data_IF_446014593063
#
_entry.id   IF_446014593063
#
_cell.length_a   1.000
_cell.length_b   1.000
_cell.length_c   1.000
_cell.angle_alpha   90.00
_cell.angle_beta   90.00
_cell.angle_gamma   90.00
#
_symmetry.space_group_name_H-M   'P 1'
#
loop_
_entity.id
_entity.type
_entity.pdbx_description
1 polymer ?
#
# COMPACT_ATOMS: atom_id res chain seq x y z
N UNK A 1 -23.16 63.70 37.60
CA UNK A 1 -24.14 61.97 37.35
C UNK A 1 -24.57 61.44 36.28
N UNK A 2 -23.39 60.14 36.33
CA UNK A 2 -23.30 58.98 35.06
C UNK A 2 -24.67 58.63 34.32
N UNK A 3 -24.30 58.70 32.83
CA UNK A 3 -25.10 57.25 32.30
C UNK A 3 -24.02 56.82 30.91
N UNK A 4 -23.91 55.46 31.74
CA UNK A 4 -23.19 54.62 30.79
C UNK A 4 -24.06 53.99 30.27
N UNK A 5 -24.23 54.50 28.69
CA UNK A 5 -24.94 53.66 27.21
C UNK A 5 -23.79 52.43 27.17
N UNK A 6 -23.88 51.34 27.60
CA UNK A 6 -23.27 49.81 26.82
C UNK A 6 -23.37 49.27 25.76
N UNK A 7 -22.51 49.73 25.13
CA UNK A 7 -22.45 49.04 23.46
C UNK A 7 -21.67 47.88 23.44
N UNK A 8 -22.54 47.19 23.33
CA UNK A 8 -22.18 45.63 23.51
C UNK A 8 -21.79 45.71 21.86
N UNK A 9 -20.52 45.52 21.83
CA UNK A 9 -19.42 45.07 21.09
C UNK A 9 -19.68 43.67 20.56
N UNK A 10 -20.24 43.33 19.60
CA UNK A 10 -20.10 42.12 19.07
C UNK A 10 -19.04 41.53 18.60
N UNK A 11 -17.80 40.76 19.44
CA UNK A 11 -16.65 39.95 19.17
C UNK A 11 -17.13 39.11 17.79
N UNK A 12 -17.42 39.09 17.32
CA UNK A 12 -17.31 37.93 15.81
C UNK A 12 -16.16 37.29 16.28
N UNK A 13 -16.06 36.08 17.05
CA UNK A 13 -15.24 35.16 16.80
C UNK A 13 -14.93 34.43 16.01
N UNK A 14 -13.60 35.26 14.94
CA UNK A 14 -13.20 34.43 13.59
C UNK A 14 -12.48 33.52 14.15
N UNK A 15 -12.85 32.25 14.76
CA UNK A 15 -11.73 30.92 15.06
C UNK A 15 -12.54 29.81 14.93
N UNK A 16 -13.26 29.78 13.98
CA UNK A 16 -13.72 28.46 13.01
C UNK A 16 -13.47 28.07 11.47
N UNK A 17 -12.62 28.03 11.19
CA UNK A 17 -12.13 27.09 10.00
C UNK A 17 -10.43 27.10 9.66
N UNK A 18 -9.96 26.36 10.67
CA UNK A 18 -8.47 26.17 10.63
C UNK A 18 -8.37 24.30 10.48
N UNK A 19 -9.28 23.47 10.69
CA UNK A 19 -9.68 22.45 10.98
C UNK A 19 -9.46 21.44 9.35
N UNK A 20 -9.40 21.59 8.56
CA UNK A 20 -9.49 21.20 7.13
C UNK A 20 -8.30 21.38 6.30
N UNK A 21 -7.45 20.83 6.94
CA UNK A 21 -6.32 20.40 5.51
C UNK A 21 -5.15 19.80 5.74
N UNK A 22 -4.69 19.67 6.96
CA UNK A 22 -3.52 19.03 7.63
C UNK A 22 -3.26 17.95 6.99
N UNK A 23 -4.56 17.03 6.66
CA UNK A 23 -4.42 15.59 5.54
C UNK A 23 -3.74 15.62 4.56
N UNK A 24 -4.03 16.55 3.59
CA UNK A 24 -3.92 16.79 2.52
C UNK A 24 -2.45 17.38 1.98
N UNK A 25 -2.09 18.47 2.80
CA UNK A 25 -0.70 18.79 2.37
C UNK A 25 0.51 17.53 2.97
N UNK A 26 0.37 17.29 4.04
CA UNK A 26 1.87 15.71 4.55
C UNK A 26 2.01 14.85 3.25
N UNK A 27 1.22 14.67 2.38
CA UNK A 27 1.34 13.71 1.52
C UNK A 27 2.19 14.03 -0.20
N UNK A 28 2.05 15.57 -0.14
CA UNK A 28 2.51 16.35 -1.28
C UNK A 28 3.76 16.46 -1.19
N UNK A 29 4.34 16.95 0.02
CA UNK A 29 5.40 16.66 0.23
C UNK A 29 6.69 15.48 0.23
N UNK A 30 5.76 14.79 -0.13
CA UNK A 30 6.95 13.35 -0.29
C UNK A 30 7.39 13.39 -1.75
N UNK A 31 8.78 13.29 -2.23
CA UNK A 31 8.84 13.04 -3.44
C UNK A 31 9.37 11.59 -3.61
N UNK A 32 9.96 11.00 -2.53
CA UNK A 32 10.16 9.10 -2.39
C UNK A 32 9.10 8.07 -2.07
N UNK A 33 8.34 8.11 -2.30
CA UNK A 33 7.19 7.32 -1.68
C UNK A 33 7.45 5.57 -2.08
N UNK A 34 7.80 4.68 -0.74
CA UNK A 34 7.82 2.99 -0.86
C UNK A 34 7.15 2.38 -0.78
N UNK A 35 6.79 1.56 -1.18
CA UNK A 35 6.07 -0.10 -0.62
C UNK A 35 6.30 -1.00 -0.83
N UNK A 36 6.61 -1.10 0.59
CA UNK A 36 6.94 -2.35 1.26
C UNK A 36 5.95 -3.52 1.39
N UNK A 37 6.16 -5.03 1.24
CA UNK A 37 5.33 -5.78 1.72
C UNK A 37 5.23 -6.83 0.63
N UNK A 38 4.56 -8.27 0.51
CA UNK A 38 4.85 -9.59 -0.37
C UNK A 38 4.64 -9.38 -1.30
N UNK A 39 4.13 -10.49 -2.07
CA UNK A 39 3.87 -10.75 -3.17
C UNK A 39 2.79 -10.10 -3.71
N UNK A 40 1.90 -9.70 -3.06
CA UNK A 40 0.67 -8.92 -3.87
C UNK A 40 0.78 -7.68 -3.88
N UNK A 41 1.94 -6.78 -2.89
CA UNK A 41 2.97 -5.91 -3.24
C UNK A 41 3.81 -6.05 -4.62
N UNK A 42 4.45 -7.05 -4.28
CA UNK A 42 5.30 -7.33 -5.41
C UNK A 42 4.76 -7.34 -6.75
N UNK A 43 3.31 -7.80 -7.27
CA UNK A 43 2.33 -8.12 -8.12
C UNK A 43 2.09 -6.26 -8.95
N UNK A 44 1.92 -5.58 -7.56
CA UNK A 44 1.98 -3.93 -7.44
C UNK A 44 0.84 -3.37 -8.35
N UNK A 45 -0.31 -3.89 -8.94
CA UNK A 45 -1.56 -3.25 -9.60
C UNK A 45 -1.99 -2.18 -8.37
N UNK A 46 -1.91 -2.15 -7.41
CA UNK A 46 -3.29 -1.14 -6.75
C UNK A 46 -1.36 -0.09 -6.54
N UNK A 47 -0.07 -0.44 -6.74
CA UNK A 47 0.85 0.70 -6.86
C UNK A 47 0.52 1.15 -7.78
N UNK A 48 0.42 0.76 -9.27
CA UNK A 48 -0.05 1.25 -10.69
C UNK A 48 -1.26 2.16 -10.51
N UNK A 49 -2.36 1.77 -9.88
CA UNK A 49 -3.33 2.24 -10.02
C UNK A 49 -2.87 3.49 -8.83
N UNK A 50 -3.05 3.69 -7.70
CA UNK A 50 -2.01 4.89 -7.01
C UNK A 50 -1.04 5.77 -7.84
N UNK A 51 0.41 5.61 -8.19
CA UNK A 51 0.54 6.22 -8.97
C UNK A 51 0.04 6.67 -10.48
N UNK A 52 -0.49 6.54 -11.22
CA UNK A 52 -1.77 6.42 -12.20
C UNK A 52 -2.65 7.51 -11.47
N UNK A 53 -3.19 7.32 -11.08
CA UNK A 53 -4.31 8.83 -10.17
C UNK A 53 -3.22 9.58 -9.79
N UNK A 54 -2.38 9.72 -8.85
CA UNK A 54 -1.61 10.78 -8.38
C UNK A 54 -0.77 11.60 -9.63
N UNK A 55 -0.25 10.79 -10.63
CA UNK A 55 0.44 11.82 -12.04
C UNK A 55 -0.89 12.73 -12.39
N UNK A 56 -2.32 12.03 -12.92
CA UNK A 56 -2.88 12.47 -13.32
C UNK A 56 -3.49 13.74 -12.65
N UNK A 57 -3.72 13.48 -11.30
CA UNK A 57 -3.98 14.53 -10.35
C UNK A 57 -3.20 15.52 -10.31
N UNK A 58 -1.89 15.53 -10.36
CA UNK A 58 -0.53 16.27 -9.90
C UNK A 58 0.56 16.20 -11.38
N UNK A 59 0.00 17.00 -12.73
CA UNK A 59 1.27 16.29 -13.55
C UNK A 59 2.56 17.09 -13.59
N UNK A 60 2.60 18.21 -12.53
CA UNK A 60 3.71 19.02 -12.42
C UNK A 60 4.23 18.41 -11.03
N UNK A 61 4.15 17.45 -10.41
CA UNK A 61 4.61 16.61 -9.72
C UNK A 61 5.66 15.70 -9.39
N UNK A 62 6.85 15.65 -9.17
CA UNK A 62 7.64 14.54 -9.99
C UNK A 62 7.38 13.44 -8.51
N UNK A 63 6.71 12.69 -8.69
CA UNK A 63 6.78 11.52 -7.73
C UNK A 63 7.48 10.18 -8.33
N UNK A 64 8.27 10.06 -7.27
CA UNK A 64 9.49 8.66 -7.66
C UNK A 64 8.65 7.37 -6.56
N UNK A 65 7.27 7.08 -7.14
CA UNK A 65 6.76 5.73 -6.25
C UNK A 65 7.40 4.57 -7.05
N UNK A 66 8.02 3.73 -5.37
CA UNK A 66 9.10 2.70 -5.33
C UNK A 66 7.65 1.43 -5.21
N UNK A 67 8.21 0.36 -5.75
CA UNK A 67 7.65 -0.86 -5.40
C UNK A 67 9.16 -1.53 -4.87
N UNK A 68 9.15 -2.26 -3.59
CA UNK A 68 10.36 -3.27 -3.22
C UNK A 68 9.16 -4.41 -2.69
N UNK A 69 8.35 -4.90 -3.11
CA UNK A 69 7.71 -6.13 -2.45
C UNK A 69 8.41 -7.07 -2.97
N UNK A 70 8.06 -8.32 -1.89
CA UNK A 70 8.93 -9.20 -2.02
C UNK A 70 8.22 -10.65 -1.81
N UNK A 71 7.90 -11.49 -2.74
CA UNK A 71 6.65 -12.30 -2.72
C UNK A 71 7.05 -13.53 -1.75
N UNK A 72 6.37 -14.13 -1.28
CA UNK A 72 6.64 -15.00 0.19
C UNK A 72 7.07 -14.52 2.06
N UNK A 73 7.63 -13.02 1.34
CA UNK A 73 8.43 -12.33 2.95
C UNK A 73 7.01 -12.77 3.77
N UNK A 74 7.96 -12.49 4.67
CA UNK A 74 7.41 -11.88 6.23
C UNK A 74 7.51 -11.13 6.74
N UNK A 75 7.89 -10.16 7.98
CA UNK A 75 7.66 -9.61 9.09
C UNK A 75 7.83 -9.75 10.37
N UNK A 76 7.24 -11.43 10.23
CA UNK A 76 7.04 -12.40 11.75
C UNK A 76 8.30 -12.66 11.56
N UNK A 77 9.52 -13.24 10.35
CA UNK A 77 10.53 -13.84 10.33
C UNK A 77 10.33 -15.65 10.55
N UNK A 78 8.58 -16.09 10.18
CA UNK A 78 7.94 -17.29 10.31
C UNK A 78 8.10 -17.91 8.87
N UNK A 79 8.46 -19.16 9.14
CA UNK A 79 8.27 -20.20 7.74
C UNK A 79 7.76 -21.48 8.44
N UNK A 80 6.42 -21.96 7.44
CA UNK A 80 6.19 -23.22 7.49
C UNK A 80 7.04 -24.44 7.32
N UNK A 81 7.40 -25.53 7.30
CA UNK A 81 8.03 -26.28 6.98
C UNK A 81 7.70 -26.82 5.63
N UNK A 82 8.40 -27.08 4.72
CA UNK A 82 8.38 -27.78 3.04
C UNK A 82 8.09 -26.35 2.49
N UNK A 83 8.00 -25.04 2.85
CA UNK A 83 7.81 -23.86 2.36
C UNK A 83 8.18 -24.05 0.91
N UNK A 84 7.28 -23.71 -0.35
CA UNK A 84 7.82 -24.16 -1.77
C UNK A 84 8.57 -25.29 -2.24
N UNK A 85 7.84 -26.22 -1.48
CA UNK A 85 8.39 -27.76 -1.96
C UNK A 85 9.95 -27.99 -1.18
N UNK A 86 10.24 -27.26 -0.11
CA UNK A 86 11.55 -27.13 0.54
C UNK A 86 12.58 -26.53 0.09
N UNK A 87 12.53 -25.59 -1.00
CA UNK A 87 13.53 -25.28 -1.68
C UNK A 87 14.01 -24.22 -0.89
N UNK A 88 12.81 -23.40 -0.46
CA UNK A 88 13.80 -22.00 0.65
C UNK A 88 12.89 -21.68 1.59
N UNK A 89 13.15 -21.32 2.83
CA UNK A 89 12.26 -20.44 3.61
C UNK A 89 11.65 -19.70 3.16
N UNK A 90 10.70 -19.22 4.06
CA UNK A 90 9.98 -17.81 3.74
C UNK A 90 10.92 -16.65 3.97
N UNK A 91 11.23 -16.08 3.21
CA UNK A 91 12.29 -14.27 3.40
C UNK A 91 11.61 -13.67 4.74
N UNK A 92 12.29 -12.93 5.36
CA UNK A 92 12.39 -12.15 6.18
C UNK A 92 12.81 -11.04 5.68
N UNK A 93 12.22 -9.63 6.34
CA UNK A 93 12.03 -8.53 5.99
C UNK A 93 13.34 -8.07 6.35
N UNK A 94 13.92 -8.30 7.81
CA UNK A 94 14.91 -8.41 8.43
C UNK A 94 16.27 -8.45 7.95
N UNK A 95 16.31 -9.04 6.47
CA UNK A 95 17.49 -9.44 6.05
C UNK A 95 17.88 -8.23 5.18
N UNK A 96 17.30 -7.42 4.69
CA UNK A 96 16.98 -6.81 3.60
C UNK A 96 16.55 -5.23 3.86
N UNK A 97 15.73 -4.76 5.03
CA UNK A 97 15.06 -3.43 5.03
C UNK A 97 16.06 -2.34 5.03
N UNK A 98 17.16 -2.58 5.66
CA UNK A 98 18.19 -1.80 5.92
C UNK A 98 18.78 -1.06 5.53
N UNK A 99 19.08 -2.34 3.88
CA UNK A 99 19.37 -2.07 2.65
C UNK A 99 18.77 -0.66 1.50
N UNK A 100 17.59 -1.88 1.60
CA UNK A 100 16.33 -0.74 1.09
C UNK A 100 16.25 0.90 1.86
N UNK A 101 16.29 1.12 2.76
CA UNK A 101 15.81 2.09 3.26
C UNK A 101 16.92 3.17 3.17
N UNK A 102 18.31 2.56 3.20
CA UNK A 102 19.61 3.41 2.92
C UNK A 102 19.30 3.50 1.57
N UNK A 103 18.98 3.10 0.36
CA UNK A 103 19.29 2.79 -0.88
C UNK A 103 18.30 3.92 -1.51
N UNK A 104 17.06 3.72 -0.91
CA UNK A 104 15.79 4.28 -1.53
C UNK A 104 15.37 5.81 -0.57
N UNK A 105 16.14 6.12 0.44
CA UNK A 105 15.78 7.09 1.62
C UNK A 105 14.25 7.48 0.97
N UNK A 106 13.52 7.13 1.38
CA UNK A 106 11.80 6.96 1.45
C UNK A 106 11.50 8.24 2.15
N UNK A 107 10.55 9.31 1.38
CA UNK A 107 10.13 10.24 2.53
C UNK A 107 8.51 9.36 3.33
N UNK A 108 8.21 8.71 2.69
CA UNK A 108 7.06 7.98 3.06
C UNK A 108 6.86 6.54 2.58
N UNK A 109 6.81 5.83 3.51
CA UNK A 109 6.23 4.15 3.21
C UNK A 109 4.97 3.91 3.66
N UNK A 110 4.55 2.85 2.62
CA UNK A 110 3.44 2.29 2.70
C UNK A 110 3.87 0.75 2.87
N UNK A 111 2.99 0.21 4.20
CA UNK A 111 3.87 -1.39 4.51
C UNK A 111 2.49 -2.56 5.11
N UNK A 112 2.37 -3.15 3.78
CA UNK A 112 1.48 -4.34 3.84
C UNK A 112 1.77 -5.63 3.97
N UNK A 113 1.77 -6.07 5.46
CA UNK A 113 2.35 -7.16 6.16
C UNK A 113 1.23 -8.23 6.92
N UNK A 114 0.89 -9.10 6.95
CA UNK A 114 0.17 -10.21 7.35
C UNK A 114 -0.15 -11.65 7.02
N UNK A 115 -0.37 -11.22 5.52
CA UNK A 115 -0.88 -12.41 5.03
C UNK A 115 0.23 -13.80 4.95
N UNK A 116 1.64 -13.43 4.94
CA UNK A 116 2.41 -14.72 5.50
C UNK A 116 2.68 -15.07 6.70
N UNK A 117 2.52 -14.19 7.24
CA UNK A 117 3.06 -13.98 8.73
C UNK A 117 2.57 -15.16 10.05
N UNK A 118 0.88 -15.56 9.36
CA UNK A 118 0.43 -16.60 10.65
C UNK A 118 0.99 -17.79 9.57
N UNK A 119 1.72 -17.76 8.32
CA UNK A 119 2.54 -19.18 7.66
C UNK A 119 0.70 -20.27 7.73
N UNK A 120 -0.25 -19.35 7.20
CA UNK A 120 -1.24 -20.23 6.68
C UNK A 120 -1.71 -21.40 7.55
N UNK A 121 -1.63 -21.25 8.96
CA UNK A 121 -1.60 -22.44 10.04
C UNK A 121 -2.98 -21.58 10.68
N UNK A 122 -3.62 -22.40 11.35
CA UNK A 122 -4.95 -21.51 12.48
C UNK A 122 -4.50 -20.80 13.72
N UNK A 123 -4.95 -19.79 14.60
CA UNK A 123 -4.77 -18.86 15.18
C UNK A 123 -3.97 -19.44 16.35
N UNK A 124 -2.57 -19.00 16.53
CA UNK A 124 -1.96 -19.17 17.81
C UNK A 124 -0.99 -17.96 18.28
N UNK A 125 -1.30 -17.61 19.33
CA UNK A 125 -0.78 -16.79 20.10
C UNK A 125 0.29 -16.21 19.91
N UNK A 126 1.57 -17.26 19.79
CA UNK A 126 3.17 -17.24 19.30
C UNK A 126 3.15 -16.51 18.21
N UNK A 127 2.53 -17.41 17.18
CA UNK A 127 2.71 -16.38 15.61
C UNK A 127 2.07 -15.36 15.87
N UNK A 128 1.23 -15.14 16.50
CA UNK A 128 0.80 -13.68 16.48
C UNK A 128 1.52 -12.54 17.55
N UNK A 129 2.32 -13.27 18.16
CA UNK A 129 3.45 -12.41 19.04
C UNK A 129 4.20 -11.89 18.22
N UNK A 130 4.50 -12.94 17.34
CA UNK A 130 6.03 -12.85 16.21
C UNK A 130 5.54 -11.91 15.23
N UNK A 131 4.23 -12.03 14.63
CA UNK A 131 3.67 -11.04 13.88
C UNK A 131 3.86 -9.32 14.39
N UNK A 132 3.62 -9.29 15.68
CA UNK A 132 3.43 -8.00 16.57
C UNK A 132 4.67 -7.14 16.67
N UNK A 133 5.46 -8.11 17.17
CA UNK A 133 7.06 -7.50 16.86
C UNK A 133 7.76 -7.08 15.71
N UNK A 134 7.40 -8.17 14.86
CA UNK A 134 7.67 -7.46 13.30
C UNK A 134 7.12 -6.20 12.97
N UNK A 135 6.12 -6.02 13.16
CA UNK A 135 5.22 -4.46 12.95
C UNK A 135 5.54 -3.29 13.56
N UNK A 136 5.83 -3.81 14.75
CA UNK A 136 6.78 -2.70 15.64
C UNK A 136 7.94 -2.48 15.19
N UNK A 137 8.83 -3.51 15.19
CA UNK A 137 10.25 -3.53 14.67
C UNK A 137 10.24 -2.69 13.49
N UNK A 138 9.44 -3.36 12.12
CA UNK A 138 9.56 -2.54 11.11
C UNK A 138 9.07 -1.04 11.43
N UNK A 139 8.04 -0.47 12.06
CA UNK A 139 7.74 0.75 12.10
C UNK A 139 8.82 1.76 12.97
N UNK A 140 9.34 1.10 14.05
CA UNK A 140 10.69 1.80 14.56
C UNK A 140 12.40 2.04 13.56
N UNK A 141 11.95 1.29 12.59
CA UNK A 141 13.06 1.03 11.64
C UNK A 141 13.15 2.30 10.79
N UNK A 142 12.05 2.22 10.13
CA UNK A 142 11.22 3.26 9.03
C UNK A 142 11.65 4.48 10.05
N UNK A 143 10.78 5.09 11.04
CA UNK A 143 10.57 6.19 11.56
C UNK A 143 12.14 6.88 12.18
N UNK A 144 12.92 5.76 12.42
CA UNK A 144 14.50 6.17 12.59
C UNK A 144 15.31 6.92 11.74
N UNK A 145 14.44 6.45 10.22
CA UNK A 145 15.00 7.28 8.95
C UNK A 145 15.07 8.73 8.79
N UNK A 146 13.98 9.01 9.34
CA UNK A 146 12.85 10.13 9.56
C UNK A 146 11.55 10.64 8.26
N UNK A 147 11.50 9.18 7.80
CA UNK A 147 10.73 8.54 7.18
C UNK A 147 9.45 7.97 7.95
N UNK A 148 8.05 8.89 6.99
CA UNK A 148 6.74 8.97 7.77
C UNK A 148 6.62 7.35 7.00
N UNK A 149 5.85 6.68 8.01
CA UNK A 149 5.10 5.23 7.66
C UNK A 149 3.87 5.26 7.66
N UNK A 150 2.91 4.38 6.88
CA UNK A 150 1.65 4.20 7.23
C UNK A 150 1.36 2.84 6.43
N UNK A 151 0.96 2.13 7.41
CA UNK A 151 0.36 0.80 7.74
C UNK A 151 -0.62 0.00 6.86
N UNK A 152 -0.69 -0.31 6.13
CA UNK A 152 -2.34 -1.36 5.57
C UNK A 152 -1.98 -2.64 6.08
N UNK A 153 -3.22 -2.60 6.81
CA UNK A 153 -4.31 -4.29 7.19
C UNK A 153 -3.49 -5.06 6.29
N UNK A 154 -3.65 -6.79 6.70
CA UNK A 154 -3.68 -7.86 5.75
C UNK A 154 -4.55 -7.57 4.88
N UNK A 155 -4.69 -7.98 3.58
CA UNK A 155 -5.64 -8.03 2.17
C UNK A 155 -6.69 -9.57 3.34
N UNK A 156 -8.05 -9.35 2.66
CA UNK A 156 -8.60 -10.64 2.96
C UNK A 156 -8.48 -12.05 2.68
N UNK A 157 -8.48 -13.00 3.13
CA UNK A 157 -7.90 -14.05 2.59
C UNK A 157 -8.85 -14.77 2.71
N UNK A 158 -9.77 -15.99 1.30
CA UNK A 158 -10.68 -16.05 1.04
C UNK A 158 -10.58 -17.69 1.13
N UNK A 159 -10.98 -18.43 2.33
CA UNK A 159 -10.69 -19.73 2.62
C UNK A 159 -11.74 -20.38 1.94
N UNK A 160 -12.59 -19.88 1.16
CA UNK A 160 -13.23 -20.94 0.29
C UNK A 160 -12.56 -21.54 -1.15
N UNK A 161 -11.74 -20.35 -1.56
CA UNK A 161 -10.65 -20.60 -2.33
C UNK A 161 -9.26 -20.96 -2.07
N UNK A 162 -8.84 -20.39 -0.95
CA UNK A 162 -7.65 -20.82 0.01
C UNK A 162 -7.56 -22.31 -0.03
N UNK A 163 -6.61 -22.72 1.11
CA UNK A 163 -6.36 -24.03 0.94
C UNK A 163 -6.08 -24.66 2.49
N UNK A 164 -6.13 -23.05 3.02
CA UNK A 164 -5.89 -22.87 4.97
C UNK A 164 -6.99 -22.86 5.12
N UNK A 165 -7.72 -23.99 6.21
CA UNK A 165 -9.01 -23.89 6.91
C UNK A 165 -8.75 -22.65 8.17
N UNK A 166 -9.53 -21.96 8.79
CA UNK A 166 -9.55 -20.89 10.04
C UNK A 166 -8.57 -19.55 9.36
N UNK A 167 -8.22 -19.81 8.81
CA UNK A 167 -6.82 -18.48 8.09
C UNK A 167 -7.48 -17.04 8.37
N UNK A 168 -8.86 -17.00 7.68
CA UNK A 168 -9.71 -15.93 7.36
C UNK A 168 -10.04 -15.61 8.93
N UNK A 169 -9.83 -16.24 10.20
CA UNK A 169 -9.57 -15.68 11.27
C UNK A 169 -8.65 -15.64 11.87
N UNK A 170 -7.85 -15.84 11.40
CA UNK A 170 -5.98 -15.23 11.11
C UNK A 170 -5.90 -13.69 11.65
N UNK A 171 -6.11 -13.91 9.86
CA UNK A 171 -5.89 -11.93 8.98
C UNK A 171 -7.32 -11.32 10.19
N UNK A 172 -8.23 -11.71 10.43
CA UNK A 172 -9.18 -10.76 11.41
C UNK A 172 -8.66 -10.39 12.45
N UNK A 173 -7.86 -10.91 13.01
CA UNK A 173 -7.18 -10.91 14.58
C UNK A 173 -6.18 -9.68 14.04
N UNK A 174 -5.16 -10.34 13.29
CA UNK A 174 -3.89 -9.30 13.17
C UNK A 174 -4.41 -7.87 12.40
N UNK A 175 -5.53 -7.53 11.46
CA UNK A 175 -6.07 -6.54 10.93
C UNK A 175 -6.55 -6.20 11.85
N UNK A 176 -7.77 -6.14 12.78
CA UNK A 176 -8.03 -5.79 14.23
C UNK A 176 -7.09 -5.16 15.21
N UNK A 177 -5.95 -5.25 15.90
CA UNK A 177 -4.51 -5.52 15.96
C UNK A 177 -4.35 -4.20 15.75
N UNK A 178 -3.69 -4.09 14.48
CA UNK A 178 -2.84 -3.14 13.88
C UNK A 178 -4.29 -2.15 13.77
N UNK A 179 -5.59 -2.25 13.14
CA UNK A 179 -6.06 -0.83 13.32
C UNK A 179 -6.34 -0.35 15.07
N UNK A 180 -6.20 -0.94 15.62
CA UNK A 180 -6.44 -0.89 17.38
C UNK A 180 -5.06 -0.11 17.51
N UNK A 181 -3.64 0.37 16.79
CA UNK A 181 -2.82 1.28 16.93
C UNK A 181 -2.78 2.27 16.81
N UNK A 182 -3.65 2.65 15.83
CA UNK A 182 -4.30 4.36 15.71
C UNK A 182 -4.82 4.71 16.89
N UNK A 183 -5.35 4.39 18.24
CA UNK A 183 -5.80 4.45 19.13
C UNK A 183 -4.54 4.39 20.35
N UNK A 184 -3.87 2.88 20.78
CA UNK A 184 -3.00 2.90 21.28
C UNK A 184 -1.63 3.67 21.12
N UNK A 185 -1.38 3.57 19.86
CA UNK A 185 0.19 4.05 19.61
C UNK A 185 0.21 5.35 18.12
N UNK A 186 -1.17 6.03 17.83
CA UNK A 186 -1.54 7.21 17.48
C UNK A 186 -1.16 7.18 16.16
N UNK A 187 -0.90 5.70 15.60
CA UNK A 187 0.17 5.18 13.99
C UNK A 187 -1.07 5.68 13.11
N UNK A 188 -0.49 5.68 11.87
CA UNK A 188 -1.58 6.16 10.74
C UNK A 188 -1.43 4.07 9.85
N UNK A 189 -3.02 3.95 9.85
CA UNK A 189 -3.12 2.60 9.61
C UNK A 189 -3.90 2.85 8.78
N UNK A 190 -4.20 1.96 7.55
CA UNK A 190 -5.14 1.81 5.98
C UNK A 190 -5.98 0.35 6.48
N UNK A 191 -7.14 0.60 6.80
CA UNK A 191 -8.08 -0.29 6.47
C UNK A 191 -8.17 -0.84 5.16
N UNK A 192 -7.17 -1.67 4.68
CA UNK A 192 -7.90 -2.33 3.42
C UNK A 192 -8.50 -3.99 3.34
N UNK A 193 -8.55 -4.59 4.79
CA UNK A 193 -8.71 -6.36 5.02
C UNK A 193 -10.66 -5.92 4.95
N UNK A 194 -11.27 -5.37 5.63
CA UNK A 194 -12.75 -4.97 5.86
C UNK A 194 -13.50 -4.41 4.23
N UNK A 195 -12.93 -3.58 3.69
CA UNK A 195 -13.33 -3.17 2.50
C UNK A 195 -13.47 -4.36 1.62
N UNK A 196 -11.90 -5.39 1.21
CA UNK A 196 -12.37 -6.29 0.45
C UNK A 196 -13.14 -7.33 1.32
N UNK A 197 -13.05 -7.84 2.05
CA UNK A 197 -14.13 -8.64 2.80
C UNK A 197 -15.63 -8.48 2.48
N UNK A 198 -15.82 -7.03 2.70
CA UNK A 198 -16.80 -6.87 2.33
C UNK A 198 -17.57 -6.99 0.83
N UNK A 199 -16.61 -6.62 0.08
CA UNK A 199 -16.88 -6.20 -1.38
C UNK A 199 -17.05 -7.94 -1.60
N UNK A 200 -16.18 -8.74 -1.32
CA UNK A 200 -16.62 -10.48 -1.80
C UNK A 200 -17.50 -10.87 -1.22
N UNK A 201 -17.89 -10.96 -0.20
CA UNK A 201 -19.10 -11.23 0.76
C UNK A 201 -20.54 -10.64 -0.55
N UNK A 202 -20.58 -9.48 -0.30
CA UNK A 202 -21.81 -8.79 -1.05
C UNK A 202 -21.91 -9.41 -2.87
N UNK A 203 -20.55 -9.21 -3.06
CA UNK A 203 -20.62 -10.24 -4.82
C UNK A 203 -21.11 -11.67 -4.56
N UNK A 204 -20.54 -12.59 -3.84
CA UNK A 204 -21.11 -13.75 -3.45
C UNK A 204 -22.85 -13.85 -2.79
N UNK A 205 -23.56 -12.74 -2.89
CA UNK A 205 -25.07 -13.38 -2.44
C UNK A 205 -25.47 -12.41 -4.17
N UNK A 206 -25.24 -12.41 -5.03
CA UNK A 206 -25.42 -12.68 -6.58
C UNK A 206 -25.07 -13.81 -7.37
N UNK A 207 -23.33 -14.23 -6.76
CA UNK A 207 -22.68 -15.43 -7.54
C UNK A 207 -22.11 -15.78 -6.85
N UNK A 208 -22.36 -16.71 -6.48
CA UNK A 208 -21.39 -17.70 -5.15
C UNK A 208 -20.46 -18.02 -5.92
N UNK A 209 -19.69 -18.36 -6.74
CA UNK A 209 -18.51 -18.74 -7.34
C UNK A 209 -17.57 -17.33 -7.51
N UNK A 210 -17.83 -16.14 -7.52
CA UNK A 210 -16.96 -15.42 -7.38
C UNK A 210 -16.14 -14.93 -6.07
N UNK A 211 -14.85 -15.15 -6.80
CA UNK A 211 -13.31 -14.73 -6.18
C UNK A 211 -13.02 -13.47 -6.24
N UNK A 212 -12.73 -12.73 -5.24
CA UNK A 212 -11.29 -11.47 -5.43
C UNK A 212 -9.84 -11.93 -6.26
N UNK A 213 -9.83 -13.17 -5.28
CA UNK A 213 -8.40 -14.17 -5.38
C UNK A 213 -8.85 -15.23 -5.73
N UNK A 214 -8.50 -15.94 -7.18
CA UNK A 214 -9.01 -17.37 -7.39
C UNK A 214 -7.97 -18.28 -6.26
N UNK A 215 -6.54 -18.12 -6.07
CA UNK A 215 -6.07 -18.75 -5.29
C UNK A 215 -6.81 -18.38 -3.29
N UNK A 216 -7.56 -17.76 -3.29
CA UNK A 216 -7.81 -17.20 -1.76
C UNK A 216 -6.76 -16.52 -1.69
N UNK A 217 -5.35 -15.99 -2.07
CA UNK A 217 -4.83 -15.12 -1.51
C UNK A 217 -3.72 -13.81 -2.34
N UNK A 218 -4.07 -14.06 -3.74
CA UNK A 218 -3.62 -12.65 -4.66
C UNK A 218 -4.70 -12.79 -5.43
N UNK A 219 -5.04 -11.14 -5.14
CA UNK A 219 -6.62 -10.60 -5.73
C UNK A 219 -6.46 -10.53 -7.06
N UNK A 220 -7.03 -10.25 -7.85
CA UNK A 220 -7.58 -9.73 -9.58
C UNK A 220 -7.14 -7.95 -9.43
N UNK A 221 -7.45 -7.44 -10.34
CA UNK A 221 -7.86 -5.98 -10.40
C UNK A 221 -9.16 -5.45 -9.40
N UNK A 222 -9.46 -5.82 -9.06
CA UNK A 222 -10.92 -5.54 -8.50
C UNK A 222 -10.22 -5.31 -7.01
N UNK A 223 -9.69 -6.35 -6.57
CA UNK A 223 -9.00 -6.54 -5.16
C UNK A 223 -7.90 -5.48 -5.38
N UNK A 224 -6.73 -5.35 -6.38
CA UNK A 224 -6.07 -4.47 -5.94
C UNK A 224 -6.93 -2.47 -6.46
N UNK A 225 -7.69 -2.65 -7.37
CA UNK A 225 -8.40 -1.22 -6.96
C UNK A 225 -8.97 -0.99 -5.48
N UNK A 226 -9.51 -2.02 -4.76
CA UNK A 226 -9.85 -1.85 -3.59
C UNK A 226 -9.07 -1.33 -2.68
N UNK A 227 -7.96 -1.77 -2.76
CA UNK A 227 -6.56 -1.76 -1.53
C UNK A 227 -5.94 0.59 -2.55
N UNK A 228 -5.76 0.09 -3.81
CA UNK A 228 -5.59 1.69 -4.34
C UNK A 228 -6.47 2.62 -3.65
N UNK A 229 -8.05 2.70 -3.68
CA UNK A 229 -9.15 3.66 -3.14
C UNK A 229 -9.03 3.58 -1.91
N UNK A 230 -8.80 2.71 -0.84
CA UNK A 230 -8.39 3.25 0.91
C UNK A 230 -7.29 3.75 0.95
N UNK A 231 -6.35 3.64 0.09
CA UNK A 231 -4.79 4.38 -0.05
C UNK A 231 -5.03 5.59 -0.73
N UNK A 232 -5.77 5.76 -1.80
CA UNK A 232 -6.37 7.13 -1.84
C UNK A 232 -7.56 8.19 -1.17
N UNK A 233 -8.11 7.40 -0.51
CA UNK A 233 -9.07 7.94 0.33
C UNK A 233 -8.79 8.61 1.77
N UNK A 234 -7.58 7.93 1.99
CA UNK A 234 -6.68 8.35 3.05
C UNK A 234 -6.30 9.86 3.30
N UNK A 235 -5.70 9.96 1.57
CA UNK A 235 -4.87 10.64 1.33
C UNK A 235 -5.80 12.40 0.80
N UNK A 236 -7.40 11.90 1.13
CA UNK A 236 -7.94 12.89 1.08
C UNK A 236 -8.89 12.86 -0.44
N UNK A 237 -8.26 11.61 -1.14
CA UNK A 237 -9.45 11.91 -2.35
C UNK A 237 -10.65 11.16 -2.40
N UNK A 238 -11.62 12.20 -1.62
CA UNK A 238 -13.21 11.19 -1.40
C UNK A 238 -14.13 10.61 -2.79
N UNK A 239 -13.73 11.14 -3.62
CA UNK A 239 -14.51 11.22 -4.99
C UNK A 239 -13.87 9.71 -5.47
N UNK A 240 -12.84 8.77 -5.20
CA UNK A 240 -12.32 7.56 -5.77
C UNK A 240 -13.01 6.64 -5.98
N UNK A 241 -14.43 6.46 -4.45
CA UNK A 241 -15.27 5.34 -4.59
C UNK A 241 -16.46 5.72 -5.00
N UNK A 242 -16.24 6.28 -6.14
CA UNK A 242 -17.16 6.50 -7.18
C UNK A 242 -17.17 5.60 -8.57
N UNK A 243 -15.76 5.47 -8.51
CA UNK A 243 -15.61 4.37 -9.58
C UNK A 243 -15.25 2.84 -9.09
N UNK A 244 -15.48 2.07 -10.49
CA UNK A 244 -15.38 0.62 -10.06
C UNK A 244 -14.07 -0.40 -10.82
N UNK A 245 -13.10 0.88 -11.03
CA UNK A 245 -12.43 0.42 -11.54
C UNK A 245 -11.21 2.00 -11.85
N UNK A 246 -9.89 1.63 -11.92
CA UNK A 246 -9.09 2.96 -12.16
C UNK A 246 -9.13 3.46 -13.23
N UNK A 247 -9.53 2.05 -14.72
CA UNK A 247 -9.78 3.02 -15.95
C UNK A 247 -10.69 3.63 -16.23
N UNK A 248 -11.71 3.65 -15.14
CA UNK A 248 -13.24 4.21 -15.31
C UNK A 248 -12.76 5.87 -14.20
N UNK A 249 -12.16 6.09 -13.55
CA UNK A 249 -11.39 6.91 -12.47
C UNK A 249 -10.73 7.59 -13.69
N UNK A 250 -9.56 6.96 -14.73
CA UNK A 250 -9.00 8.15 -16.04
C UNK A 250 -9.43 8.34 -16.68
N UNK A 251 -10.62 8.25 -17.05
CA UNK A 251 -11.75 8.74 -17.94
C UNK A 251 -11.38 10.20 -18.96
N UNK A 252 -10.78 10.95 -18.08
CA UNK A 252 -10.43 12.56 -19.05
C UNK A 252 -9.01 12.13 -19.51
N UNK A 253 -8.20 10.92 -18.94
CA UNK A 253 -7.18 10.72 -20.55
C UNK A 253 -7.77 9.93 -21.58
N UNK A 254 -7.29 10.76 -22.61
CA UNK A 254 -7.64 10.39 -24.16
C UNK A 254 -7.31 8.37 -24.27
N UNK A 255 -6.26 8.37 -23.53
CA UNK A 255 -6.12 6.50 -23.32
C UNK A 255 -5.87 6.10 -22.43
N UNK A 256 -6.50 5.49 -21.53
CA UNK A 256 -6.23 5.62 -20.25
C UNK A 256 -5.53 3.56 -19.82
N UNK A 257 -5.82 3.27 -21.50
CA UNK A 257 -5.64 1.92 -21.38
C UNK A 257 -3.69 1.81 -21.57
N UNK A 258 -3.42 2.82 -22.29
CA UNK A 258 -2.41 2.90 -22.86
C UNK A 258 -1.26 3.31 -21.66
N UNK A 259 -2.21 4.85 -21.08
CA UNK A 259 -1.30 5.15 -19.77
C UNK A 259 -1.13 3.90 -18.78
N UNK A 260 -1.94 3.20 -18.14
CA UNK A 260 -1.53 2.41 -17.74
C UNK A 260 -0.46 1.17 -17.51
N UNK A 261 -0.56 0.83 -19.22
CA UNK A 261 0.34 -0.25 -19.48
C UNK A 261 1.97 0.06 -19.44
N UNK A 262 1.94 1.55 -19.88
CA UNK A 262 3.54 2.14 -19.69
C UNK A 262 3.66 2.24 -18.43
N UNK A 263 2.71 2.57 -17.46
CA UNK A 263 3.08 2.80 -16.05
C UNK A 263 3.30 1.15 -14.83
N UNK A 264 2.39 0.10 -15.46
CA UNK A 264 3.62 -1.15 -15.21
C UNK A 264 4.31 -1.46 -15.85
N UNK A 265 4.74 -1.23 -17.15
CA UNK A 265 6.17 -1.53 -17.45
C UNK A 265 6.54 -0.77 -16.54
N UNK A 266 6.93 0.31 -16.85
CA UNK A 266 7.84 1.09 -15.65
C UNK A 266 8.36 0.51 -14.63
N UNK A 267 7.01 0.24 -13.65
CA UNK A 267 6.97 -0.12 -12.08
C UNK A 267 7.38 -1.94 -12.26
N UNK A 268 7.24 -2.24 -13.02
CA UNK A 268 8.03 -3.79 -13.19
C UNK A 268 9.42 -3.56 -13.54
N UNK A 269 10.11 -3.52 -14.44
CA UNK A 269 11.11 -3.00 -14.38
C UNK A 269 12.13 -2.31 -13.59
N UNK A 270 11.36 -1.18 -12.40
CA UNK A 270 12.04 -0.69 -11.35
C UNK A 270 11.86 -1.06 -10.01
N UNK A 271 10.75 -2.38 -9.87
CA UNK A 271 10.77 -2.96 -9.16
C UNK A 271 12.06 -4.44 -8.73
N UNK A 272 12.32 -4.99 -10.29
CA UNK A 272 13.22 -5.71 -10.05
C UNK A 272 14.48 -5.27 -9.97
N UNK A 273 14.74 -3.51 -10.80
CA UNK A 273 15.89 -2.97 -10.46
C UNK A 273 16.60 -2.88 -9.04
N UNK A 274 14.96 -2.36 -8.23
CA UNK A 274 15.50 -1.94 -7.05
C UNK A 274 15.67 -3.32 -6.02
N UNK A 275 14.99 -4.37 -6.36
CA UNK A 275 15.34 -5.94 -5.69
C UNK A 275 16.84 -6.04 -5.83
N UNK A 276 17.17 -6.08 -7.02
CA UNK A 276 18.60 -6.49 -7.31
C UNK A 276 19.43 -5.70 -6.95
N UNK A 277 19.40 -4.14 -6.92
CA UNK A 277 20.35 -3.44 -6.14
C UNK A 277 20.38 -3.48 -4.18
N UNK A 278 19.12 -3.47 -3.76
CA UNK A 278 18.83 -3.49 -2.54
C UNK A 278 19.13 -5.51 -1.75
N UNK A 279 19.44 -5.87 -2.80
CA UNK A 279 19.67 -7.59 -2.45
C UNK A 279 18.38 -8.31 -1.51
N UNK A 280 18.50 -9.32 -1.89
CA UNK A 280 17.34 -10.27 -0.95
C UNK A 280 18.12 -11.71 -1.09
N UNK A 281 17.18 -12.92 -0.35
CA UNK A 281 17.45 -14.22 -0.55
C UNK A 281 16.96 -15.24 -1.48
N UNK A 282 15.87 -14.17 -1.61
CA UNK A 282 14.44 -14.87 -2.08
C UNK A 282 14.82 -15.38 -3.73
N UNK A 283 15.16 -16.74 -4.03
CA UNK A 283 15.01 -17.00 -5.37
C UNK A 283 14.43 -17.06 -6.85
N UNK A 284 14.65 -17.08 -7.66
CA UNK A 284 14.10 -17.08 -8.90
C UNK A 284 12.88 -16.38 -9.15
N UNK A 285 13.50 -14.79 -8.69
CA UNK A 285 12.54 -13.61 -9.38
C UNK A 285 13.88 -12.98 -10.48
N UNK A 286 13.25 -12.01 -11.50
CA UNK A 286 13.83 -11.27 -12.17
C UNK A 286 15.19 -10.28 -11.77
N UNK A 287 16.17 -10.63 -12.73
CA UNK A 287 17.25 -9.68 -12.26
C UNK A 287 16.93 -8.28 -13.03
N UNK A 288 17.16 -7.25 -12.33
CA UNK A 288 16.93 -6.01 -12.56
C UNK A 288 18.22 -4.88 -13.46
N UNK A 289 17.95 -3.90 -14.28
CA UNK A 289 19.03 -3.88 -14.75
C UNK A 289 19.58 -3.19 -14.00
N UNK A 290 21.38 -2.51 -14.04
CA UNK A 290 22.04 -1.65 -13.60
C UNK A 290 20.94 -0.59 -13.40
N UNK A 291 20.80 -0.01 -12.07
CA UNK A 291 20.26 1.89 -11.39
C UNK A 291 19.91 2.49 -12.42
N UNK A 292 21.37 2.93 -12.78
CA UNK A 292 21.32 4.14 -13.72
C UNK A 292 20.99 4.14 -14.88
N UNK A 293 20.67 2.79 -15.32
CA UNK A 293 20.36 2.01 -16.88
C UNK A 293 18.97 2.01 -16.70
N UNK A 294 18.15 1.53 -15.66
CA UNK A 294 17.16 1.64 -14.96
C UNK A 294 16.40 3.14 -15.20
N UNK A 295 16.94 3.95 -14.88
CA UNK A 295 16.27 5.09 -13.97
C UNK A 295 16.86 5.89 -15.60
N UNK A 296 17.29 5.63 -16.72
CA UNK A 296 17.12 6.70 -17.74
C UNK A 296 16.05 6.04 -18.36
N UNK A 297 16.43 4.67 -18.40
CA UNK A 297 14.78 4.22 -19.63
C UNK A 297 13.38 4.26 -18.66
N UNK A 298 13.53 4.62 -17.13
CA UNK A 298 12.29 4.94 -16.42
C UNK A 298 12.10 6.79 -16.39
N UNK A 299 13.32 7.36 -17.12
CA UNK A 299 13.05 8.82 -17.41
C UNK A 299 11.79 8.84 -18.89
N UNK A 300 12.24 7.50 -19.84
CA UNK A 300 11.82 7.78 -20.97
C UNK A 300 10.09 7.26 -20.95
N UNK A 301 10.08 6.32 -19.82
CA UNK A 301 8.58 6.02 -19.77
C UNK A 301 7.81 7.39 -19.09
N UNK A 302 8.67 8.46 -18.89
CA UNK A 302 7.77 9.14 -17.49
C UNK A 302 7.48 10.47 -18.74
N UNK A 303 8.66 10.53 -19.79
CA UNK A 303 8.38 11.42 -20.69
C UNK A 303 6.36 10.93 -21.63
N UNK A 304 6.51 9.55 -22.01
CA UNK A 304 5.39 9.27 -22.53
C UNK A 304 4.09 8.96 -22.01
N UNK A 305 4.45 8.73 -20.42
CA UNK A 305 3.27 8.80 -19.43
C UNK A 305 2.45 10.04 -19.48
N UNK A 306 3.49 11.33 -19.35
CA UNK A 306 3.28 12.88 -19.32
C UNK A 306 2.27 13.22 -20.52
N UNK A 307 2.97 13.03 -21.77
CA UNK A 307 2.31 13.17 -22.95
C UNK A 307 0.66 12.24 -22.62
N UNK A 308 0.95 11.06 -22.23
CA UNK A 308 -0.59 10.81 -22.42
C UNK A 308 -1.25 11.28 -21.35
N UNK A 309 -1.22 11.57 -20.48
CA UNK A 309 -2.03 12.74 -19.37
C UNK A 309 -2.39 13.92 -20.23
N UNK A 310 -1.60 14.96 -20.99
CA UNK A 310 -2.05 16.12 -21.44
C UNK A 310 -1.63 16.98 -20.44
N UNK A 311 -1.11 18.33 -21.04
CA UNK A 311 -1.23 19.45 -20.16
C UNK A 311 -2.77 19.91 -19.93
N UNK A 312 -3.36 20.51 -18.56
CA UNK A 312 -4.37 20.57 -18.34
C UNK A 312 -4.18 22.40 -18.20
#
# INVERSE_FOLDING_TARGET
>A
MQKIKKLAGTLLICCLLQNLSFAQHSFLDAKRIVFLGNSITWAGMYVNDVEAFLRVQYPDRQFEIINVGLPSETVAGLSEPGHADGKFPRPDLRERLARVLKQTKPDLVFACYGMNDGIYMPFHTGRFQKFKDGINWLHEEVVKTGARIIHLTPPDYDEVNGKSHGYTNVLDIYANWLLGKKRSSKWEVIDIHYPMKKYLRQRRTTDAAFALAPDGIHPGEAGHWIIAQQILLHLGFKNVTKFAGITENLQPVKDAAALMKLIATRQNMMRDTWLTATKHLRPGLPVGLPLKEAQAKAGEFLIEITALIGHK
#
